data_IF_456492581702
#
_entry.id   IF_456492581702
#
_cell.length_a   1.000
_cell.length_b   1.000
_cell.length_c   1.000
_cell.angle_alpha   90.00
_cell.angle_beta   90.00
_cell.angle_gamma   90.00
#
_symmetry.space_group_name_H-M   'P 1'
#
loop_
_entity.id
_entity.type
_entity.pdbx_description
1 polymer ?
#
# COMPACT_ATOMS: atom_id res chain seq x y z
N UNK A 1 30.43 9.95 -21.64
CA UNK A 1 29.91 9.05 -20.25
C UNK A 1 31.21 9.12 -19.54
N UNK A 2 31.27 9.64 -18.21
CA UNK A 2 32.33 9.89 -17.35
C UNK A 2 31.65 8.55 -16.45
N UNK A 3 31.93 7.23 -16.43
CA UNK A 3 31.70 6.19 -15.37
C UNK A 3 32.40 6.08 -14.35
N UNK A 4 31.86 7.47 -13.21
CA UNK A 4 32.23 7.15 -12.01
C UNK A 4 32.17 5.98 -10.93
N UNK A 5 33.48 4.91 -10.75
CA UNK A 5 33.82 4.02 -10.22
C UNK A 5 33.84 4.08 -8.54
N UNK A 6 33.56 3.01 -7.82
CA UNK A 6 33.89 3.37 -6.56
C UNK A 6 35.48 3.39 -5.99
N UNK A 7 35.81 4.63 -6.05
CA UNK A 7 37.41 4.58 -5.70
C UNK A 7 38.07 5.50 -6.07
N UNK A 8 37.50 7.03 -6.61
CA UNK A 8 37.72 7.99 -6.67
C UNK A 8 37.66 8.69 -5.74
N UNK A 9 39.25 9.20 -5.31
CA UNK A 9 39.70 10.26 -4.14
C UNK A 9 38.49 11.69 -4.60
N UNK A 10 37.41 11.82 -3.32
CA UNK A 10 36.67 12.79 -3.47
C UNK A 10 37.24 14.00 -2.71
N UNK A 11 37.59 14.99 -2.87
CA UNK A 11 37.62 16.28 -2.63
C UNK A 11 37.09 17.50 -2.41
N UNK A 12 36.02 17.64 -1.37
CA UNK A 12 35.06 18.59 -1.08
C UNK A 12 35.82 19.80 -1.19
N UNK A 13 35.35 20.66 -1.94
CA UNK A 13 35.74 22.39 -1.69
C UNK A 13 34.34 23.01 -1.48
N UNK A 14 34.66 24.49 -0.96
CA UNK A 14 33.49 25.26 -0.55
C UNK A 14 33.70 26.42 -1.66
N UNK A 15 32.66 26.88 -2.74
CA UNK A 15 32.74 27.36 -3.58
C UNK A 15 32.79 29.09 -3.03
N UNK A 16 33.48 29.94 -3.88
CA UNK A 16 33.99 31.47 -2.40
C UNK A 16 32.73 32.21 -2.84
N UNK A 17 31.83 31.99 -3.82
CA UNK A 17 30.98 33.48 -4.06
C UNK A 17 29.20 32.23 -3.89
N UNK A 18 29.09 31.03 -3.11
CA UNK A 18 27.85 30.45 -2.69
C UNK A 18 27.77 30.96 -1.20
N UNK A 19 26.46 32.21 -0.56
CA UNK A 19 26.16 31.62 0.79
C UNK A 19 25.89 30.15 1.06
N UNK A 20 25.22 29.00 0.32
CA UNK A 20 24.89 28.34 0.73
C UNK A 20 25.92 27.20 1.17
N UNK A 21 25.80 26.39 2.22
CA UNK A 21 26.48 25.50 2.75
C UNK A 21 26.90 23.57 2.07
N UNK A 22 26.52 24.19 0.60
CA UNK A 22 26.14 22.88 -0.14
C UNK A 22 27.72 22.37 -0.11
N UNK A 23 28.16 21.53 -0.14
CA UNK A 23 29.63 20.73 -0.67
C UNK A 23 29.84 20.65 -1.77
N UNK A 24 30.20 20.92 -2.72
CA UNK A 24 30.98 21.00 -4.17
C UNK A 24 31.85 20.20 -4.39
N UNK A 25 31.63 18.99 -4.73
CA UNK A 25 32.71 17.72 -5.34
C UNK A 25 34.02 18.64 -6.75
N UNK A 26 34.82 18.89 -6.68
CA UNK A 26 35.97 19.28 -7.74
C UNK A 26 36.58 18.10 -7.99
N UNK A 27 36.34 17.61 -9.24
CA UNK A 27 37.02 16.18 -9.60
C UNK A 27 38.60 16.68 -9.84
N UNK A 28 40.11 16.30 -9.21
CA UNK A 28 41.09 16.64 -9.52
C UNK A 28 41.37 15.92 -10.30
N UNK A 29 41.29 14.48 -10.66
CA UNK A 29 41.94 14.07 -11.30
C UNK A 29 40.36 12.26 -11.83
N UNK A 30 41.04 11.90 -13.17
CA UNK A 30 40.06 10.36 -13.64
C UNK A 30 41.25 9.69 -14.08
N UNK A 31 41.15 8.50 -13.10
CA UNK A 31 41.36 7.12 -14.60
C UNK A 31 40.57 6.19 -14.45
N UNK A 32 40.69 5.76 -15.96
CA UNK A 32 40.07 4.92 -16.52
C UNK A 32 40.32 3.50 -16.32
N UNK A 33 39.25 3.14 -14.86
CA UNK A 33 39.20 1.53 -14.84
C UNK A 33 38.74 0.55 -15.37
N UNK A 34 38.96 -0.63 -15.54
CA UNK A 34 38.21 -1.58 -16.70
C UNK A 34 37.16 -2.09 -15.33
N UNK A 35 35.88 -1.65 -15.87
CA UNK A 35 34.55 -2.42 -14.78
C UNK A 35 34.16 -3.55 -14.60
N UNK A 36 34.43 -4.13 -13.48
CA UNK A 36 34.46 -6.02 -13.63
C UNK A 36 33.22 -5.52 -13.35
N UNK A 37 32.40 -6.43 -14.45
CA UNK A 37 31.09 -7.29 -14.51
C UNK A 37 31.32 -8.25 -13.75
N UNK A 38 29.57 -8.05 -13.04
CA UNK A 38 29.33 -9.42 -11.66
C UNK A 38 28.69 -10.60 -12.83
N UNK A 39 29.32 -11.58 -12.24
CA UNK A 39 28.87 -13.02 -13.35
C UNK A 39 28.18 -13.75 -11.73
N UNK A 40 27.15 -14.58 -12.30
CA UNK A 40 26.56 -15.41 -11.47
C UNK A 40 27.56 -17.26 -11.75
N UNK A 41 27.70 -17.09 -10.53
CA UNK A 41 28.86 -18.83 -10.24
C UNK A 41 27.43 -19.74 -9.82
N UNK A 42 26.21 -19.58 -9.66
CA UNK A 42 25.49 -20.68 -9.02
C UNK A 42 25.44 -21.84 -9.85
N UNK A 43 25.37 -23.41 -9.76
CA UNK A 43 25.68 -24.26 -10.55
C UNK A 43 24.03 -24.98 -11.27
N UNK A 44 23.27 -24.50 -10.87
CA UNK A 44 21.89 -24.39 -11.38
C UNK A 44 21.57 -22.66 -11.49
N UNK A 45 21.04 -22.53 -13.03
CA UNK A 45 20.80 -21.13 -13.11
C UNK A 45 19.26 -21.05 -13.31
N UNK A 46 18.56 -19.58 -12.31
CA UNK A 46 17.85 -19.45 -12.67
C UNK A 46 16.90 -19.03 -13.90
N UNK A 47 15.44 -18.97 -14.07
CA UNK A 47 14.54 -18.43 -14.74
C UNK A 47 14.24 -16.81 -14.27
N UNK A 48 14.46 -15.93 -14.49
CA UNK A 48 14.11 -14.98 -13.88
C UNK A 48 12.68 -14.28 -14.56
N UNK A 49 11.30 -14.73 -13.90
CA UNK A 49 9.96 -15.12 -14.08
C UNK A 49 9.17 -13.26 -13.89
N UNK A 50 9.72 -12.17 -13.12
CA UNK A 50 9.00 -11.58 -12.99
C UNK A 50 9.90 -9.90 -12.93
N UNK A 51 9.92 -9.36 -13.80
CA UNK A 51 10.90 -8.47 -14.45
C UNK A 51 10.65 -6.98 -14.84
N UNK A 52 10.29 -6.20 -14.12
CA UNK A 52 10.14 -4.65 -14.72
C UNK A 52 11.61 -4.38 -15.42
N UNK A 53 11.07 -3.18 -16.53
CA UNK A 53 11.68 -2.58 -17.25
C UNK A 53 11.56 -1.44 -17.25
N UNK A 54 12.03 0.02 -17.67
CA UNK A 54 12.15 1.13 -17.61
C UNK A 54 10.93 1.80 -18.24
N UNK A 55 10.25 0.50 -19.24
CA UNK A 55 8.26 0.96 -19.29
C UNK A 55 7.99 1.03 -18.49
N UNK A 56 8.03 0.33 -17.14
CA UNK A 56 7.40 0.91 -15.79
C UNK A 56 8.03 1.85 -14.78
N UNK A 57 7.34 2.92 -15.80
CA UNK A 57 7.71 4.44 -15.20
C UNK A 57 7.76 4.02 -13.55
N UNK A 58 8.49 5.00 -12.76
CA UNK A 58 8.72 5.06 -11.43
C UNK A 58 8.56 4.20 -10.70
N UNK A 59 8.97 2.64 -11.15
CA UNK A 59 9.40 1.51 -10.50
C UNK A 59 10.59 0.97 -10.92
N UNK A 60 11.21 1.06 -12.55
CA UNK A 60 12.11 0.14 -12.94
C UNK A 60 13.49 1.42 -13.78
N UNK A 61 14.09 1.18 -13.83
CA UNK A 61 15.16 2.39 -14.40
C UNK A 61 15.63 0.96 -15.53
N UNK A 62 15.62 -0.43 -15.97
CA UNK A 62 16.90 -0.94 -16.57
C UNK A 62 16.10 -1.07 -17.78
N UNK A 63 16.58 -0.84 -18.87
CA UNK A 63 15.97 -0.91 -20.60
C UNK A 63 16.30 -2.48 -20.58
N UNK A 64 15.05 -2.66 -21.31
CA UNK A 64 14.22 -4.33 -21.44
C UNK A 64 15.62 -4.81 -22.41
N UNK A 65 16.23 -4.26 -23.45
CA UNK A 65 17.40 -5.01 -24.17
C UNK A 65 18.94 -5.38 -22.99
N UNK A 66 18.86 -4.53 -22.12
CA UNK A 66 20.00 -4.62 -20.78
C UNK A 66 19.77 -5.66 -20.15
N UNK A 67 18.62 -5.48 -19.90
CA UNK A 67 18.52 -7.18 -18.85
C UNK A 67 18.15 -8.36 -19.92
N UNK A 68 17.93 -8.35 -20.99
CA UNK A 68 18.12 -9.52 -22.07
C UNK A 68 19.47 -9.99 -22.03
N UNK A 69 20.75 -8.59 -22.46
CA UNK A 69 22.25 -9.18 -21.99
C UNK A 69 22.44 -9.61 -20.54
N UNK A 70 21.81 -9.33 -19.99
CA UNK A 70 22.15 -9.51 -18.56
C UNK A 70 21.92 -11.10 -18.04
N UNK A 71 20.84 -11.67 -18.53
CA UNK A 71 20.43 -12.80 -18.90
C UNK A 71 21.50 -13.78 -19.39
N UNK A 72 21.47 -12.95 -20.77
CA UNK A 72 22.66 -14.35 -21.29
C UNK A 72 24.07 -14.21 -20.74
N UNK A 73 24.57 -13.10 -20.42
CA UNK A 73 25.35 -12.88 -19.27
C UNK A 73 25.89 -13.75 -18.36
N UNK A 74 24.81 -13.65 -17.26
CA UNK A 74 24.52 -15.27 -16.61
C UNK A 74 24.12 -16.52 -16.38
N UNK A 75 24.26 -17.17 -17.93
CA UNK A 75 24.04 -17.91 -17.92
C UNK A 75 22.43 -18.48 -17.66
N UNK A 76 21.13 -17.63 -17.94
CA UNK A 76 20.00 -18.04 -17.53
C UNK A 76 19.42 -18.52 -18.74
N UNK A 77 18.65 -19.83 -18.44
CA UNK A 77 18.19 -20.29 -19.71
C UNK A 77 17.09 -19.50 -20.14
N UNK A 78 16.48 -18.29 -19.90
CA UNK A 78 15.18 -17.49 -20.38
C UNK A 78 15.20 -16.60 -19.09
N UNK A 79 14.55 -15.38 -19.45
CA UNK A 79 14.47 -14.15 -19.09
C UNK A 79 12.88 -13.90 -19.32
N UNK A 80 11.83 -13.27 -18.28
CA UNK A 80 10.53 -12.66 -18.74
C UNK A 80 10.77 -11.35 -18.61
N UNK A 81 10.16 -10.35 -19.61
CA UNK A 81 9.65 -9.27 -19.59
C UNK A 81 8.04 -9.05 -19.24
N UNK A 82 7.95 -8.37 -17.55
CA UNK A 82 6.67 -8.69 -17.05
C UNK A 82 6.25 -6.83 -16.74
N UNK A 83 6.41 -6.27 -17.55
CA UNK A 83 5.62 -4.23 -17.38
C UNK A 83 4.54 -4.63 -16.34
N UNK A 84 4.18 -3.34 -15.93
CA UNK A 84 3.33 -2.68 -15.18
C UNK A 84 2.16 -2.42 -16.71
N UNK A 85 1.00 -3.00 -16.82
CA UNK A 85 0.26 -2.90 -17.57
C UNK A 85 0.40 -2.63 -18.95
N UNK A 86 1.65 -2.87 -19.26
CA UNK A 86 2.29 -2.53 -20.65
C UNK A 86 2.68 -3.65 -21.58
N UNK A 87 3.65 -3.38 -22.71
CA UNK A 87 4.23 -4.40 -23.56
C UNK A 87 5.20 -3.85 -24.41
N UNK A 88 5.40 -2.13 -23.67
CA UNK A 88 5.98 -1.51 -24.33
C UNK A 88 8.00 -2.05 -24.64
N UNK A 89 8.16 -2.28 -23.93
CA UNK A 89 9.50 -3.23 -23.53
C UNK A 89 9.72 -4.35 -24.58
N UNK A 90 8.89 -4.88 -25.22
CA UNK A 90 8.72 -6.11 -26.27
C UNK A 90 9.60 -6.19 -27.47
N UNK A 91 9.40 -5.15 -28.06
CA UNK A 91 10.34 -4.88 -29.53
C UNK A 91 11.60 -4.56 -29.21
N UNK A 92 11.96 -3.94 -28.39
CA UNK A 92 13.79 -3.96 -27.91
C UNK A 92 13.83 -5.41 -27.24
N UNK A 93 13.14 -5.78 -26.23
CA UNK A 93 13.98 -7.33 -25.84
C UNK A 93 13.43 -8.04 -26.97
N UNK A 94 12.49 -8.19 -27.82
CA UNK A 94 13.26 -8.95 -29.34
C UNK A 94 13.91 -8.85 -30.10
N UNK A 95 14.28 -7.85 -30.78
CA UNK A 95 15.14 -7.40 -31.26
C UNK A 95 16.58 -7.80 -30.49
N UNK A 96 17.56 -7.67 -29.20
CA UNK A 96 18.02 -8.09 -28.69
C UNK A 96 18.41 -9.77 -28.53
N UNK A 97 17.17 -10.34 -28.09
CA UNK A 97 17.02 -11.35 -27.93
C UNK A 97 17.57 -12.24 -29.18
N UNK A 98 17.13 -11.93 -30.42
CA UNK A 98 17.27 -12.56 -31.92
C UNK A 98 19.06 -12.44 -31.94
N UNK A 99 19.42 -11.34 -31.77
CA UNK A 99 20.90 -10.58 -31.80
C UNK A 99 21.62 -11.74 -31.42
N UNK A 100 21.45 -12.02 -29.92
CA UNK A 100 22.22 -12.97 -29.20
C UNK A 100 21.93 -13.96 -28.49
N UNK A 101 20.57 -14.48 -29.64
CA UNK A 101 20.30 -16.03 -29.36
C UNK A 101 19.55 -16.11 -27.53
N UNK A 102 18.90 -15.22 -26.78
CA UNK A 102 18.64 -15.59 -25.68
C UNK A 102 17.22 -15.65 -25.66
N UNK A 103 16.65 -16.68 -25.23
CA UNK A 103 14.69 -16.70 -24.71
C UNK A 103 14.35 -16.14 -24.24
N UNK A 104 13.65 -15.12 -24.63
CA UNK A 104 12.63 -14.28 -23.73
C UNK A 104 11.22 -14.44 -23.67
N UNK A 105 10.70 -14.62 -22.40
CA UNK A 105 8.91 -14.85 -22.35
C UNK A 105 8.31 -13.32 -21.66
N UNK A 106 7.46 -13.03 -23.07
CA UNK A 106 6.84 -11.71 -23.02
C UNK A 106 5.36 -12.32 -22.09
N UNK A 107 5.27 -11.68 -20.89
CA UNK A 107 4.45 -11.24 -20.05
C UNK A 107 3.87 -9.66 -19.85
N UNK A 108 3.03 -9.71 -18.48
CA UNK A 108 2.38 -8.73 -18.26
C UNK A 108 2.14 -8.53 -16.88
N UNK A 109 2.28 -7.58 -16.34
CA UNK A 109 1.47 -7.69 -14.68
C UNK A 109 -0.10 -6.75 -15.04
N UNK A 110 -0.49 -7.30 -14.92
CA UNK A 110 -1.68 -6.85 -15.46
C UNK A 110 -2.61 -6.58 -14.17
N UNK A 111 -3.47 -5.76 -14.08
CA UNK A 111 -4.23 -5.38 -13.21
C UNK A 111 -5.62 -6.08 -12.94
N UNK A 112 -6.17 -6.94 -11.90
CA UNK A 112 -7.62 -7.76 -12.43
C UNK A 112 -8.61 -6.68 -11.17
N UNK A 113 -9.61 -6.56 -11.67
CA UNK A 113 -10.40 -6.27 -10.50
C UNK A 113 -11.39 -6.82 -10.79
N UNK A 114 -11.91 -7.53 -10.05
CA UNK A 114 -12.88 -8.47 -9.73
C UNK A 114 -14.18 -8.26 -9.28
N UNK A 115 -15.32 -7.59 -10.17
CA UNK A 115 -16.13 -7.03 -10.43
C UNK A 115 -17.63 -8.06 -9.94
N UNK A 116 -16.82 -8.90 -9.87
CA UNK A 116 -17.87 -10.20 -9.38
C UNK A 116 -18.58 -10.27 -7.39
N UNK A 117 -17.39 -9.57 -6.78
CA UNK A 117 -17.05 -9.43 -5.79
C UNK A 117 -17.81 -8.07 -5.50
N UNK A 118 -19.34 -8.11 -5.30
CA UNK A 118 -20.01 -6.91 -4.63
C UNK A 118 -19.68 -6.86 -3.52
N UNK A 119 -19.13 -5.53 -2.98
CA UNK A 119 -19.01 -4.84 -1.45
C UNK A 119 -19.38 -5.79 -0.33
N UNK A 120 -19.57 -6.98 -0.65
CA UNK A 120 -19.91 -7.95 0.91
C UNK A 120 -18.22 -8.44 1.25
N UNK A 121 -17.29 -8.27 2.00
CA UNK A 121 -16.51 -8.61 2.22
C UNK A 121 -16.68 -10.14 2.47
N UNK A 122 -17.55 -10.65 2.89
CA UNK A 122 -18.01 -12.58 3.45
C UNK A 122 -19.45 -12.50 3.39
N UNK A 123 -19.94 -13.65 3.29
CA UNK A 123 -20.90 -14.63 2.77
C UNK A 123 -21.77 -13.96 4.20
N UNK A 124 -22.88 -13.50 3.76
CA UNK A 124 -23.87 -12.40 4.79
C UNK A 124 -25.08 -13.46 4.30
N UNK A 125 -26.00 -13.72 5.19
CA UNK A 125 -27.40 -14.19 4.80
C UNK A 125 -28.20 -13.76 5.76
N UNK A 126 -28.30 -12.76 6.44
CA UNK A 126 -28.84 -12.06 7.10
C UNK A 126 -29.67 -10.60 6.50
N UNK A 127 -31.00 -10.19 6.94
CA UNK A 127 -31.47 -9.07 6.39
C UNK A 127 -30.74 -7.86 6.90
N UNK A 128 -30.97 -6.61 6.38
CA UNK A 128 -30.55 -5.16 6.22
C UNK A 128 -31.71 -4.98 7.60
N UNK A 129 -32.72 -5.40 7.76
CA UNK A 129 -33.02 -5.41 9.61
C UNK A 129 -32.94 -5.93 10.53
N UNK A 130 -32.16 -6.76 10.33
CA UNK A 130 -31.02 -7.35 11.41
C UNK A 130 -30.19 -6.60 12.40
N UNK A 131 -30.05 -6.63 13.04
CA UNK A 131 -28.73 -5.63 13.90
C UNK A 131 -27.38 -5.97 13.29
N UNK A 132 -27.21 -4.35 13.08
CA UNK A 132 -25.58 -4.29 12.38
C UNK A 132 -25.17 -2.72 12.79
N UNK A 133 -23.54 -3.42 12.86
CA UNK A 133 -22.55 -2.50 13.29
C UNK A 133 -22.20 -1.40 12.02
N UNK A 134 -22.53 0.17 12.47
CA UNK A 134 -21.59 1.01 12.05
C UNK A 134 -20.80 0.98 12.31
N UNK A 135 -19.02 1.13 11.87
CA UNK A 135 -18.09 1.62 12.83
C UNK A 135 -16.99 2.20 12.19
N UNK A 136 -16.20 3.20 12.17
CA UNK A 136 -15.05 3.35 11.40
C UNK A 136 -14.14 3.70 12.95
N UNK A 137 -12.36 3.79 12.74
CA UNK A 137 -11.42 4.18 13.34
C UNK A 137 -10.31 4.73 12.85
N UNK A 138 -9.48 5.69 13.48
CA UNK A 138 -8.63 6.45 14.07
C UNK A 138 -7.22 6.09 14.04
N UNK A 139 -6.67 6.09 13.29
CA UNK A 139 -5.15 5.51 13.59
C UNK A 139 -3.67 6.31 13.15
N UNK A 140 -2.98 6.02 14.40
CA UNK A 140 -1.49 6.96 13.57
C UNK A 140 -0.88 6.78 11.96
N UNK A 141 -1.76 6.63 11.51
CA UNK A 141 -0.92 6.52 9.74
C UNK A 141 -1.83 5.07 9.17
N UNK A 142 -1.54 4.61 7.79
CA UNK A 142 -1.84 4.07 6.73
C UNK A 142 -1.64 2.25 7.39
N UNK A 143 -0.77 1.89 7.82
CA UNK A 143 0.14 0.73 7.75
C UNK A 143 -0.72 0.00 9.08
N UNK A 144 -1.47 -1.06 9.08
CA UNK A 144 -1.40 -1.68 10.06
C UNK A 144 -0.49 -2.71 11.31
N UNK A 145 0.83 -2.37 10.12
CA UNK A 145 1.72 -3.28 11.09
C UNK A 145 2.49 -1.95 11.76
N UNK A 146 2.79 -0.97 10.93
CA UNK A 146 3.46 0.28 11.51
C UNK A 146 2.78 1.20 12.40
N UNK A 147 1.54 1.28 12.44
CA UNK A 147 0.67 2.52 13.39
C UNK A 147 -0.18 1.68 14.14
N UNK A 148 -0.27 2.71 15.22
CA UNK A 148 -1.21 2.56 16.45
C UNK A 148 -2.98 2.81 16.05
N UNK A 149 -3.51 2.33 16.55
CA UNK A 149 -5.04 2.61 16.40
C UNK A 149 -4.97 3.65 18.10
N UNK A 150 -6.04 4.91 17.29
CA UNK A 150 -6.30 6.00 18.52
C UNK A 150 -7.49 6.14 18.65
N UNK A 151 -8.68 5.79 18.04
CA UNK A 151 -10.08 5.73 18.24
C UNK A 151 -10.66 4.76 17.92
N UNK A 152 -11.58 3.97 18.54
CA UNK A 152 -12.86 2.93 18.04
C UNK A 152 -14.17 3.74 18.02
N UNK A 153 -14.71 3.98 17.13
CA UNK A 153 -16.60 4.76 17.01
C UNK A 153 -17.18 3.73 16.34
N UNK A 154 -18.60 3.41 17.02
CA UNK A 154 -19.21 2.32 16.83
C UNK A 154 -20.94 2.71 16.93
N UNK A 155 -22.01 2.58 15.82
CA UNK A 155 -22.76 2.66 16.32
C UNK A 155 -24.13 1.13 15.60
N UNK A 156 -24.63 0.57 16.71
CA UNK A 156 -25.76 -0.76 16.40
C UNK A 156 -26.88 0.21 15.73
N UNK A 157 -27.64 -0.63 14.70
CA UNK A 157 -28.14 0.04 14.25
C UNK A 157 -29.35 -1.82 14.19
N UNK A 158 -30.96 -1.12 14.18
CA UNK A 158 -32.06 -1.89 14.10
C UNK A 158 -33.11 -1.60 13.40
N UNK A 159 -33.85 -2.41 12.42
CA UNK A 159 -35.12 -1.75 11.41
C UNK A 159 -34.63 -0.12 11.13
N UNK A 160 -33.34 0.61 10.63
CA UNK A 160 -33.17 2.04 10.36
C UNK A 160 -33.01 2.42 11.58
N UNK A 161 -33.04 2.66 12.86
CA UNK A 161 -32.33 3.33 14.02
C UNK A 161 -31.38 3.26 15.03
N UNK A 162 -30.72 3.83 15.21
CA UNK A 162 -29.79 3.78 16.01
C UNK A 162 -29.95 3.61 17.59
N UNK A 163 -29.54 1.78 17.86
CA UNK A 163 -30.14 1.29 19.31
C UNK A 163 -29.05 1.83 20.25
N UNK A 164 -28.18 1.42 19.85
CA UNK A 164 -26.54 1.69 20.79
C UNK A 164 -25.38 2.34 20.24
N UNK A 165 -24.98 3.21 20.62
CA UNK A 165 -23.30 3.17 20.68
C UNK A 165 -21.81 2.94 21.28
N UNK A 166 -21.33 2.89 20.87
CA UNK A 166 -20.01 2.27 21.30
C UNK A 166 -18.45 4.09 20.75
N UNK A 167 -18.17 4.10 21.54
CA UNK A 167 -17.15 4.91 21.41
C UNK A 167 -15.71 5.30 22.32
N UNK A 168 -14.59 4.88 21.77
CA UNK A 168 -13.50 4.94 22.93
C UNK A 168 -12.31 5.32 22.18
N UNK A 169 -11.30 6.19 23.13
CA UNK A 169 -10.13 6.81 22.60
C UNK A 169 -9.03 4.86 22.81
N UNK A 170 -7.95 5.17 22.06
CA UNK A 170 -7.18 4.23 22.39
C UNK A 170 -5.76 4.54 22.76
N UNK A 171 -5.22 4.15 23.59
CA UNK A 171 -3.57 4.59 23.31
C UNK A 171 -2.66 3.75 22.46
N UNK A 172 -2.35 4.21 21.48
CA UNK A 172 -1.35 3.63 20.53
C UNK A 172 -0.12 3.37 20.61
N UNK A 173 0.51 3.66 22.11
CA UNK A 173 1.81 3.70 22.71
C UNK A 173 2.85 4.10 21.81
N UNK A 174 2.91 5.09 21.05
CA UNK A 174 3.28 6.13 20.42
C UNK A 174 3.07 7.13 20.50
N UNK A 175 3.64 8.25 19.64
CA UNK A 175 3.74 9.65 19.50
C UNK A 175 2.99 9.75 17.83
N UNK A 176 1.73 10.40 17.88
CA UNK A 176 0.76 10.59 16.73
C UNK A 176 1.43 11.79 16.45
N UNK A 177 1.66 11.53 14.72
CA UNK A 177 2.04 12.48 13.68
C UNK A 177 1.38 13.68 13.69
N UNK A 178 1.83 14.93 13.89
CA UNK A 178 1.48 15.93 13.50
C UNK A 178 0.74 16.11 12.56
N UNK A 179 0.40 15.47 11.24
CA UNK A 179 -0.50 15.67 10.69
C UNK A 179 -1.74 14.75 10.53
N UNK A 180 -1.34 13.53 10.99
CA UNK A 180 -2.78 12.98 11.50
C UNK A 180 -3.31 13.35 12.81
N UNK A 181 -2.76 14.35 13.45
CA UNK A 181 -3.48 15.29 14.32
C UNK A 181 -4.30 16.30 14.24
N UNK A 182 -3.52 16.90 12.96
CA UNK A 182 -4.65 17.72 12.11
C UNK A 182 -5.77 17.48 11.32
N UNK A 183 -5.63 16.13 11.34
CA UNK A 183 -6.54 15.18 10.22
C UNK A 183 -7.65 15.07 11.22
N UNK A 184 -7.61 14.32 12.33
CA UNK A 184 -8.39 13.97 12.93
C UNK A 184 -8.71 14.37 14.26
N UNK A 185 -8.01 15.74 14.64
CA UNK A 185 -8.06 16.23 15.93
C UNK A 185 -7.57 15.68 17.15
N UNK A 186 -7.27 14.16 17.56
CA UNK A 186 -6.77 13.78 18.36
C UNK A 186 -4.79 13.77 18.57
N UNK A 187 -5.17 14.30 20.10
CA UNK A 187 -3.51 14.31 20.40
C UNK A 187 -3.16 13.16 21.50
N UNK A 188 -2.26 13.39 21.56
CA UNK A 188 -1.26 12.36 22.22
C UNK A 188 -2.10 12.58 24.11
N UNK A 189 -2.42 13.72 23.92
CA UNK A 189 -2.76 14.10 25.54
C UNK A 189 -4.40 13.77 25.75
N UNK A 190 -5.10 13.32 24.74
CA UNK A 190 -6.05 12.57 24.98
C UNK A 190 -6.48 11.76 24.65
N UNK A 191 -5.47 10.62 24.41
CA UNK A 191 -4.83 9.17 24.46
C UNK A 191 -4.27 8.50 25.38
N UNK A 192 -3.04 9.07 26.07
CA UNK A 192 -2.22 8.78 27.03
C UNK A 192 -3.09 7.79 28.26
N UNK A 193 -4.01 8.18 28.74
CA UNK A 193 -4.42 7.26 30.23
C UNK A 193 -6.03 6.54 29.09
N UNK A 194 -5.77 6.24 27.70
CA UNK A 194 -7.04 5.81 27.18
C UNK A 194 -6.63 4.18 27.51
N UNK A 195 -7.30 2.95 27.12
CA UNK A 195 -7.17 1.53 27.47
C UNK A 195 -5.96 1.57 26.25
N UNK A 196 -5.23 0.17 26.53
CA UNK A 196 -4.50 -0.34 25.28
C UNK A 196 -5.17 -0.86 24.38
N UNK A 197 -4.73 -0.83 23.18
CA UNK A 197 -5.50 -1.57 21.85
C UNK A 197 -6.31 -3.61 22.18
N UNK A 198 -4.88 -4.10 23.15
CA UNK A 198 -6.12 -5.33 23.53
C UNK A 198 -7.31 -4.98 24.21
N UNK A 199 -7.26 -3.87 25.40
CA UNK A 199 -8.52 -3.71 25.98
C UNK A 199 -9.60 -2.97 25.36
N UNK A 200 -9.51 -2.21 24.47
CA UNK A 200 -10.63 -1.71 23.88
C UNK A 200 -10.82 -2.82 22.76
N UNK A 201 -10.23 -3.44 22.21
CA UNK A 201 -10.55 -4.43 21.15
C UNK A 201 -11.70 -5.39 21.49
N UNK A 202 -11.47 -5.93 23.53
CA UNK A 202 -11.95 -6.74 23.95
C UNK A 202 -13.59 -5.92 24.08
N UNK A 203 -13.62 -4.65 24.34
CA UNK A 203 -14.92 -4.03 25.08
C UNK A 203 -15.76 -3.88 23.60
N UNK A 204 -15.14 -3.37 22.46
CA UNK A 204 -15.07 -3.20 21.37
C UNK A 204 -15.99 -4.85 20.95
N UNK A 205 -15.16 -6.03 20.91
CA UNK A 205 -15.85 -7.25 20.15
C UNK A 205 -17.11 -7.53 21.12
N UNK A 206 -17.59 -7.30 22.38
CA UNK A 206 -18.47 -7.79 23.31
C UNK A 206 -19.71 -6.52 22.69
N UNK A 207 -19.22 -5.41 22.15
CA UNK A 207 -20.05 -4.74 21.48
C UNK A 207 -20.43 -5.39 20.23
N UNK A 208 -19.88 -5.60 19.66
CA UNK A 208 -20.01 -5.89 18.21
C UNK A 208 -20.82 -7.17 18.27
N UNK A 209 -20.61 -8.07 18.99
CA UNK A 209 -20.78 -9.95 18.73
C UNK A 209 -20.83 -10.40 17.89
N UNK A 210 -21.64 -10.86 17.29
CA UNK A 210 -21.55 -11.35 16.24
C UNK A 210 -22.34 -10.85 14.75
N UNK A 211 -22.85 -9.24 14.82
CA UNK A 211 -23.29 -8.47 13.75
C UNK A 211 -22.60 -8.41 12.92
N UNK A 212 -23.48 -8.03 11.47
CA UNK A 212 -22.64 -7.59 10.47
C UNK A 212 -22.19 -6.32 10.52
N UNK A 213 -20.43 -6.32 9.74
CA UNK A 213 -19.88 -5.08 10.04
C UNK A 213 -20.15 -4.15 9.40
N UNK A 214 -20.18 -2.76 9.05
CA UNK A 214 -20.06 -1.97 7.82
C UNK A 214 -19.76 -0.94 7.84
N UNK A 215 -18.43 -0.38 7.10
CA UNK A 215 -17.55 0.54 7.26
C UNK A 215 -17.44 1.32 5.69
N UNK A 216 -16.76 2.34 5.89
CA UNK A 216 -16.52 2.82 4.40
C UNK A 216 -14.86 2.67 4.08
N UNK A 217 -14.77 2.20 3.24
CA UNK A 217 -13.09 1.24 3.00
C UNK A 217 -12.90 0.37 4.13
N UNK A 218 -14.12 -0.41 4.10
CA UNK A 218 -14.18 -1.06 5.42
C UNK A 218 -12.61 -2.14 5.54
N UNK A 219 -11.84 -2.31 3.92
CA UNK A 219 -10.70 -3.54 4.05
C UNK A 219 -9.47 -2.49 4.94
N UNK A 220 -9.73 -1.25 5.23
CA UNK A 220 -8.72 -0.24 6.41
C UNK A 220 -8.99 -0.89 7.41
N UNK A 221 -10.26 -0.45 7.63
CA UNK A 221 -10.53 -0.62 9.22
C UNK A 221 -10.47 -1.92 9.93
N UNK A 222 -11.16 -2.82 8.90
CA UNK A 222 -11.13 -4.57 9.60
C UNK A 222 -9.12 -5.36 9.33
N UNK A 223 -8.89 -4.20 8.21
CA UNK A 223 -7.22 -4.26 8.14
C UNK A 223 -6.17 -4.40 9.41
N UNK A 224 -6.47 -3.28 10.24
CA UNK A 224 -6.44 -2.74 11.60
C UNK A 224 -6.80 -3.99 12.49
N UNK A 225 -8.52 -4.09 12.92
CA UNK A 225 -8.86 -4.56 13.46
C UNK A 225 -8.27 -6.23 13.64
N UNK A 226 -8.20 -6.32 12.11
CA UNK A 226 -7.61 -7.61 12.49
C UNK A 226 -6.10 -8.23 12.92
N UNK A 227 -5.43 -7.43 12.58
CA UNK A 227 -4.15 -7.17 12.89
C UNK A 227 -4.17 -7.68 14.33
N UNK A 228 -4.11 -6.98 14.63
CA UNK A 228 -4.02 -6.37 16.57
C UNK A 228 -5.18 -7.34 17.32
N UNK A 229 -6.29 -7.93 16.53
CA UNK A 229 -6.79 -8.92 17.61
C UNK A 229 -5.84 -10.34 17.15
N UNK A 230 -5.49 -10.19 16.27
CA UNK A 230 -4.45 -11.59 16.04
C UNK A 230 -3.17 -11.54 17.23
N UNK A 231 -2.46 -9.99 17.43
CA UNK A 231 -1.54 -10.05 18.07
C UNK A 231 -1.87 -10.31 19.71
N UNK A 232 -3.26 -9.99 20.06
CA UNK A 232 -4.17 -9.78 21.24
C UNK A 232 -4.49 -11.60 21.59
N UNK A 233 -4.60 -12.18 20.42
CA UNK A 233 -4.94 -13.89 20.21
C UNK A 233 -6.69 -13.66 20.37
N UNK A 234 -6.90 -12.70 20.07
CA UNK A 234 -8.85 -12.17 19.99
C UNK A 234 -9.62 -12.91 18.48
N UNK A 235 -10.46 -13.55 18.65
CA UNK A 235 -10.82 -14.10 17.57
C UNK A 235 -11.94 -12.68 16.47
N UNK A 236 -11.49 -12.65 15.58
CA UNK A 236 -12.39 -11.72 14.25
C UNK A 236 -12.65 -12.49 13.28
N UNK A 237 -13.98 -12.84 13.19
CA UNK A 237 -14.71 -13.15 11.97
C UNK A 237 -16.05 -12.94 11.50
N UNK A 238 -16.21 -11.37 11.96
CA UNK A 238 -17.62 -11.11 11.65
C UNK A 238 -17.17 -10.70 10.66
N UNK A 239 -18.60 -10.62 9.69
CA UNK A 239 -18.91 -10.56 8.15
C UNK A 239 -19.05 -8.63 8.26
N UNK A 240 -18.69 -8.17 7.22
CA UNK A 240 -18.98 -7.07 6.80
C UNK A 240 -18.72 -6.72 5.79
N UNK A 241 -19.55 -5.35 5.48
CA UNK A 241 -19.64 -4.83 3.70
C UNK A 241 -18.70 -3.27 3.92
N UNK A 242 -18.82 -3.39 2.80
CA UNK A 242 -17.84 -2.05 2.29
C UNK A 242 -18.53 -0.95 1.67
N UNK A 243 -19.13 0.15 1.98
CA UNK A 243 -19.57 1.22 1.72
C UNK A 243 -19.41 1.73 0.48
N UNK A 244 -17.57 1.94 0.31
CA UNK A 244 -17.31 2.64 -0.88
C UNK A 244 -17.34 1.44 -1.78
N UNK A 245 -17.30 0.14 -1.77
CA UNK A 245 -17.26 -1.06 -3.22
C UNK A 245 -19.20 -0.97 -3.77
N UNK A 246 -19.94 -0.92 -2.54
CA UNK A 246 -21.26 -0.72 -2.59
C UNK A 246 -22.04 0.35 -3.81
N UNK A 247 -21.36 1.54 -3.65
CA UNK A 247 -21.66 3.35 -3.69
C UNK A 247 -20.70 2.80 -5.53
N UNK A 248 -19.70 2.40 -5.32
CA UNK A 248 -19.15 2.06 -6.79
C UNK A 248 -20.05 1.34 -7.49
N UNK A 249 -20.61 0.23 -7.26
CA UNK A 249 -21.50 -0.51 -8.12
C UNK A 249 -22.86 0.21 -8.51
N UNK A 250 -23.65 1.18 -7.17
CA UNK A 250 -24.72 1.55 -7.81
C UNK A 250 -24.86 3.33 -8.22
N UNK A 251 -23.68 3.78 -7.99
CA UNK A 251 -23.84 5.57 -8.11
C UNK A 251 -22.82 5.38 -9.03
N UNK A 252 -22.84 5.29 -10.61
CA UNK A 252 -22.13 5.16 -11.37
C UNK A 252 -21.68 7.17 -12.26
N UNK A 253 -22.66 7.77 -11.42
CA UNK A 253 -22.61 9.53 -12.11
C UNK A 253 -21.76 10.12 -10.94
N UNK A 254 -21.52 9.91 -9.78
CA UNK A 254 -20.89 10.32 -8.37
C UNK A 254 -19.55 10.91 -8.84
N UNK A 255 -19.10 11.98 -8.86
CA UNK A 255 -17.88 12.49 -8.83
C UNK A 255 -16.39 11.59 -8.36
N UNK A 256 -16.73 10.63 -7.34
CA UNK A 256 -15.95 9.57 -6.47
C UNK A 256 -16.82 9.50 -5.51
N UNK A 257 -16.16 8.59 -4.70
CA UNK A 257 -17.24 7.74 -3.40
C UNK A 257 -16.69 7.77 -2.08
N UNK A 258 -16.27 9.34 -1.92
CA UNK A 258 -15.62 9.81 -0.33
C UNK A 258 -16.81 10.16 0.27
N UNK A 259 -17.10 9.57 1.75
CA UNK A 259 -18.45 10.25 2.32
C UNK A 259 -18.66 11.61 2.19
N UNK A 260 -17.99 12.59 2.08
CA UNK A 260 -18.46 14.07 1.91
C UNK A 260 -19.46 14.03 0.72
N UNK A 261 -19.00 13.46 -0.73
CA UNK A 261 -19.60 13.33 -1.77
C UNK A 261 -20.84 12.53 -1.86
N UNK A 262 -20.85 11.75 -1.02
CA UNK A 262 -21.75 10.87 -0.81
C UNK A 262 -22.84 11.06 -0.08
N UNK A 263 -22.37 11.89 0.68
CA UNK A 263 -23.48 13.11 1.88
C UNK A 263 -24.14 13.87 0.89
N UNK A 264 -23.09 14.67 0.13
CA UNK A 264 -23.75 15.72 -0.62
C UNK A 264 -24.56 15.54 -1.80
N UNK A 265 -24.41 13.99 -2.31
CA UNK A 265 -25.30 13.38 -3.48
C UNK A 265 -26.70 12.74 -2.71
N UNK A 266 -26.46 11.78 -1.60
CA UNK A 266 -27.58 11.99 -0.96
C UNK A 266 -28.51 12.47 0.02
N UNK A 267 -27.90 13.95 0.16
CA UNK A 267 -28.63 15.20 0.88
C UNK A 267 -28.74 14.67 2.19
N UNK A 268 -27.71 13.89 2.79
CA UNK A 268 -27.94 13.59 4.33
C UNK A 268 -27.70 14.62 5.29
N UNK A 269 -27.20 16.12 5.03
CA UNK A 269 -26.70 16.89 5.60
C UNK A 269 -25.75 17.37 6.04
N UNK A 270 -25.24 18.27 6.75
CA UNK A 270 -24.06 17.99 7.90
C UNK A 270 -24.09 17.15 9.10
N UNK A 271 -23.19 16.41 9.48
CA UNK A 271 -22.78 15.12 9.95
C UNK A 271 -21.85 15.24 11.31
#
# INVERSE_FOLDING_TARGET
>A
KINVGVGLPFVGYKQKDNPSPDMIMELVGAEKIKRVMRTDDAPVKRVELHLHTNMSTMDAITPSADAVKAAKRFGMPAIAITDHGNVQGFPDAMLCSEKIEQKVIYGMEAYFVNDSKGGLGTKYSGKFTDETVVFDIETTGLSAVACGITEIGAVKIKDGAVIDKFNTFVNPERPIPENITELTGITDEMVKDAPKVGKALEEFFAFIGDDLLIAHNAGFDTGFIRHYAAECGLPFENPYVDTVAISRFINTDVKNHKLDTLADYYQLGDF
#
